data_IF_991574719158
#
_entry.id   IF_991574719158
#
_cell.length_a   1.000
_cell.length_b   1.000
_cell.length_c   1.000
_cell.angle_alpha   90.00
_cell.angle_beta   90.00
_cell.angle_gamma   90.00
#
_symmetry.space_group_name_H-M   'P 1'
#
loop_
_entity.id
_entity.type
_entity.pdbx_description
1 polymer ?
#
# COMPACT_ATOMS: atom_id res chain seq x y z
N UNK A 1 32.85 13.45 57.59
CA UNK A 1 31.60 12.60 58.10
C UNK A 1 31.26 12.26 57.47
N UNK A 2 31.44 10.30 57.16
CA UNK A 2 30.56 9.62 56.69
C UNK A 2 28.82 9.40 56.85
N UNK A 3 28.18 9.30 55.89
CA UNK A 3 26.97 9.59 56.57
C UNK A 3 26.48 7.83 56.19
N UNK A 4 25.94 7.33 57.78
CA UNK A 4 25.90 5.66 57.31
C UNK A 4 24.18 5.73 56.49
N UNK A 5 24.27 4.79 55.57
CA UNK A 5 23.52 4.48 54.63
C UNK A 5 22.25 3.64 55.61
N UNK A 6 21.08 4.28 55.41
CA UNK A 6 20.47 3.53 56.87
C UNK A 6 19.78 2.35 55.80
N UNK A 7 19.64 1.48 56.09
CA UNK A 7 18.95 -0.23 56.02
C UNK A 7 18.32 -0.14 55.12
N UNK A 8 17.36 1.33 55.12
CA UNK A 8 16.38 1.08 53.46
C UNK A 8 17.25 1.70 52.78
N UNK A 9 18.40 2.11 52.52
CA UNK A 9 18.78 2.58 51.77
C UNK A 9 19.74 1.16 50.48
N UNK A 10 20.10 0.75 51.28
CA UNK A 10 20.72 -0.97 51.36
C UNK A 10 19.86 -1.73 50.30
N UNK A 11 18.44 -1.33 50.93
CA UNK A 11 17.39 -2.26 50.29
C UNK A 11 16.90 -1.64 48.81
N UNK A 12 16.60 -0.53 49.07
CA UNK A 12 16.86 0.23 47.51
C UNK A 12 17.62 0.05 46.66
N UNK A 13 19.23 0.13 46.80
CA UNK A 13 20.09 -0.36 46.15
C UNK A 13 20.09 -1.29 45.21
N UNK A 14 19.64 -2.47 46.57
CA UNK A 14 19.94 -3.80 46.16
C UNK A 14 18.90 -4.36 44.90
N UNK A 15 17.74 -2.97 45.66
CA UNK A 15 16.43 -3.32 44.15
C UNK A 15 16.83 -2.26 42.69
N UNK A 16 17.73 -1.84 43.35
CA UNK A 16 18.22 -0.46 42.17
C UNK A 16 19.33 -1.97 41.01
N UNK A 17 20.02 -2.87 42.20
CA UNK A 17 20.99 -3.34 41.03
C UNK A 17 20.10 -4.39 40.30
N UNK A 18 19.14 -5.18 40.91
CA UNK A 18 18.41 -5.86 39.91
C UNK A 18 17.65 -5.46 38.50
N UNK A 19 17.05 -4.00 38.89
CA UNK A 19 16.48 -3.70 37.11
C UNK A 19 17.41 -2.89 36.48
N UNK A 20 18.47 -2.55 36.63
CA UNK A 20 19.77 -2.39 35.99
C UNK A 20 19.60 -0.57 36.00
N UNK A 21 18.79 -0.15 36.60
CA UNK A 21 18.51 1.25 36.39
C UNK A 21 19.92 2.17 37.81
N UNK A 22 19.88 3.04 37.25
CA UNK A 22 20.87 4.03 38.14
C UNK A 22 20.04 4.85 39.26
N UNK A 23 20.66 5.23 40.15
CA UNK A 23 19.77 6.17 40.89
C UNK A 23 18.89 7.02 40.22
N UNK A 24 19.54 8.21 39.18
CA UNK A 24 19.27 8.69 38.65
C UNK A 24 17.83 8.95 37.56
N UNK A 25 18.07 7.47 37.05
CA UNK A 25 17.18 6.80 36.05
C UNK A 25 15.79 6.82 37.10
N UNK A 26 16.34 6.01 38.17
CA UNK A 26 14.94 5.84 38.85
C UNK A 26 14.22 6.61 40.01
N UNK A 27 15.14 7.50 39.98
CA UNK A 27 14.11 9.03 40.26
C UNK A 27 13.32 9.46 39.31
N UNK A 28 14.46 9.70 37.87
CA UNK A 28 13.46 10.67 36.35
C UNK A 28 11.94 9.89 36.76
N UNK A 29 11.88 8.24 36.47
CA UNK A 29 11.10 7.23 36.41
C UNK A 29 9.94 7.65 37.50
N UNK A 30 10.49 7.96 38.81
CA UNK A 30 9.42 7.67 39.79
C UNK A 30 8.78 9.32 39.57
N UNK A 31 9.48 10.06 39.51
CA UNK A 31 9.08 11.08 38.94
C UNK A 31 7.76 11.56 37.98
N UNK A 32 8.52 10.85 36.82
CA UNK A 32 7.36 11.15 35.53
C UNK A 32 6.39 9.84 36.18
N UNK A 33 6.28 8.67 36.46
CA UNK A 33 4.99 8.22 37.68
C UNK A 33 4.31 9.20 38.07
N UNK A 34 4.89 9.31 38.91
CA UNK A 34 4.36 10.28 39.76
C UNK A 34 3.19 12.15 39.10
N UNK A 35 3.89 12.16 38.34
CA UNK A 35 2.95 13.40 37.41
C UNK A 35 2.02 12.66 36.57
N UNK A 36 2.05 11.79 36.42
CA UNK A 36 1.36 10.61 35.00
C UNK A 36 0.17 10.38 36.35
N UNK A 37 0.24 10.42 37.59
CA UNK A 37 -0.22 10.21 38.35
C UNK A 37 -1.44 10.71 39.33
N UNK A 38 -1.27 12.28 38.48
CA UNK A 38 -1.78 13.36 38.71
C UNK A 38 -3.66 13.12 39.03
N UNK A 39 -4.29 13.05 40.72
CA UNK A 39 -5.72 12.71 40.38
C UNK A 39 -6.19 12.46 41.98
N UNK A 40 -7.61 12.35 42.45
CA UNK A 40 -7.73 12.54 43.43
C UNK A 40 -7.49 11.31 44.11
N UNK A 41 -7.11 11.28 45.48
CA UNK A 41 -6.47 9.73 46.39
C UNK A 41 -4.90 9.76 46.38
N UNK A 42 -4.50 8.98 47.27
CA UNK A 42 -3.21 8.58 47.36
C UNK A 42 -2.27 9.07 46.67
N UNK A 43 -0.74 9.44 46.43
CA UNK A 43 -0.25 9.42 45.67
C UNK A 43 0.38 7.74 45.14
N UNK A 44 0.70 7.33 46.36
CA UNK A 44 1.09 5.75 46.83
C UNK A 44 0.07 4.90 45.99
N UNK A 45 -0.70 5.20 46.44
CA UNK A 45 -2.17 3.79 45.75
C UNK A 45 -2.16 4.32 44.33
N UNK A 46 -2.10 5.27 43.62
CA UNK A 46 -2.03 5.57 42.06
C UNK A 46 -0.56 5.10 41.62
N UNK A 47 0.64 5.33 42.13
CA UNK A 47 1.96 4.79 41.73
C UNK A 47 1.90 3.39 42.03
N UNK A 48 1.06 2.52 42.68
CA UNK A 48 1.14 1.04 42.73
C UNK A 48 0.58 1.12 41.53
N UNK A 49 -1.02 1.66 41.66
CA UNK A 49 -2.20 0.99 40.30
C UNK A 49 -1.19 1.43 39.10
N UNK A 50 -0.53 1.99 38.54
CA UNK A 50 0.49 2.52 37.43
C UNK A 50 1.54 1.28 37.58
N UNK A 51 2.07 1.27 38.15
CA UNK A 51 2.91 -0.07 38.19
C UNK A 51 1.93 -1.01 38.15
N UNK A 52 1.16 -1.50 38.80
CA UNK A 52 0.82 -2.70 38.49
C UNK A 52 -0.26 -2.81 37.15
N UNK A 53 -0.07 -1.56 36.34
CA UNK A 53 -0.68 -1.75 34.86
C UNK A 53 0.19 -1.91 33.79
N UNK A 54 1.33 -1.44 34.63
CA UNK A 54 2.61 -1.75 33.77
C UNK A 54 3.29 -3.31 33.56
N UNK A 55 3.13 -3.66 34.83
CA UNK A 55 3.48 -5.07 35.17
C UNK A 55 2.57 -6.00 34.08
N UNK A 56 1.42 -5.66 33.94
CA UNK A 56 -0.13 -6.60 33.41
C UNK A 56 0.03 -6.45 31.68
N UNK A 57 0.94 -4.84 31.39
CA UNK A 57 1.25 -4.79 30.03
C UNK A 57 2.66 -5.29 29.91
N UNK A 58 3.86 -5.38 30.54
CA UNK A 58 4.73 -6.19 30.38
C UNK A 58 4.77 -7.11 30.49
N UNK A 59 3.72 -8.00 31.24
CA UNK A 59 3.01 -9.41 30.96
C UNK A 59 2.43 -9.80 29.62
N UNK A 60 1.53 -8.77 29.42
CA UNK A 60 0.76 -8.83 28.18
C UNK A 60 1.93 -8.63 27.50
N UNK A 61 2.91 -7.98 27.34
CA UNK A 61 4.11 -8.03 26.41
C UNK A 61 4.97 -9.13 26.06
N UNK A 62 3.80 -9.79 25.23
CA UNK A 62 4.38 -10.75 23.94
C UNK A 62 5.30 -10.15 23.22
N UNK A 63 6.00 -10.81 22.58
CA UNK A 63 7.63 -10.26 21.63
C UNK A 63 7.35 -9.30 20.81
N UNK A 64 7.47 -7.84 21.65
CA UNK A 64 7.16 -6.55 20.43
C UNK A 64 8.61 -6.84 19.54
N UNK A 65 8.18 -6.30 18.31
CA UNK A 65 9.12 -5.88 17.32
C UNK A 65 9.68 -4.69 17.13
N UNK A 66 10.35 -4.10 16.32
CA UNK A 66 11.08 -3.19 15.57
C UNK A 66 9.93 -3.31 14.52
N UNK A 67 9.11 -1.70 14.36
CA UNK A 67 8.75 -1.55 13.35
C UNK A 67 9.43 -1.98 11.86
N UNK A 68 10.25 -1.88 11.62
CA UNK A 68 11.52 -2.08 10.67
C UNK A 68 11.17 -3.80 9.98
N UNK A 69 11.27 -4.95 11.40
CA UNK A 69 11.14 -5.97 11.11
C UNK A 69 9.56 -6.43 10.75
N UNK A 70 8.86 -5.60 11.74
CA UNK A 70 7.02 -5.69 11.15
C UNK A 70 6.65 -5.63 9.50
N UNK A 71 7.52 -4.45 8.97
CA UNK A 71 7.56 -3.91 7.76
C UNK A 71 8.25 -5.40 7.17
N UNK A 72 9.34 -5.85 7.25
CA UNK A 72 9.44 -7.09 6.54
C UNK A 72 8.75 -8.33 6.59
N UNK A 73 7.98 -8.59 7.98
CA UNK A 73 7.12 -9.75 7.92
C UNK A 73 6.23 -9.60 7.29
N UNK A 74 5.18 -8.14 6.97
CA UNK A 74 4.27 -7.90 6.32
C UNK A 74 4.39 -8.28 4.65
N UNK A 75 5.84 -7.76 4.53
CA UNK A 75 6.05 -7.96 2.64
C UNK A 75 5.77 -9.57 2.92
N UNK A 76 6.82 -10.32 3.64
CA UNK A 76 7.02 -11.98 3.94
C UNK A 76 5.90 -12.45 3.58
N UNK A 77 4.74 -11.85 4.24
CA UNK A 77 3.78 -12.12 4.21
C UNK A 77 2.35 -11.97 2.98
N UNK A 78 2.53 -11.69 2.27
CA UNK A 78 2.49 -10.61 0.64
C UNK A 78 2.37 -11.68 -0.40
N UNK A 79 3.41 -12.41 -0.78
CA UNK A 79 4.29 -13.17 -1.68
C UNK A 79 3.43 -13.55 -2.78
N UNK A 80 2.09 -14.16 -1.98
CA UNK A 80 1.38 -14.52 -2.93
C UNK A 80 0.27 -13.30 -3.80
N UNK A 81 0.59 -12.35 -3.53
CA UNK A 81 0.13 -11.30 -4.32
C UNK A 81 0.56 -11.31 -5.76
N UNK A 82 -0.14 -10.23 -6.66
CA UNK A 82 0.19 -9.91 -7.79
C UNK A 82 1.14 -9.10 -7.53
N UNK A 83 2.46 -9.00 -9.04
CA UNK A 83 3.47 -8.22 -8.61
C UNK A 83 3.86 -7.29 -8.37
N UNK A 84 2.59 -6.42 -9.24
CA UNK A 84 2.38 -5.23 -8.87
C UNK A 84 2.05 -4.20 -7.50
N UNK A 85 0.98 -5.23 -7.13
CA UNK A 85 0.73 -5.24 -5.20
C UNK A 85 2.16 -5.23 -4.68
N UNK A 86 2.52 -6.11 -4.91
CA UNK A 86 3.90 -6.39 -3.53
C UNK A 86 4.84 -5.36 -4.28
N UNK A 87 4.86 -4.26 -5.30
CA UNK A 87 5.86 -3.57 -5.52
C UNK A 87 5.30 -2.08 -4.95
N UNK A 88 3.88 -2.39 -5.29
CA UNK A 88 3.85 -0.99 -4.64
C UNK A 88 3.69 -1.15 -3.19
N UNK A 89 3.79 -2.14 -2.12
CA UNK A 89 3.93 -2.56 -1.13
C UNK A 89 5.36 -1.99 -0.76
N UNK A 90 6.05 -2.80 -1.37
CA UNK A 90 7.89 -2.14 -0.76
C UNK A 90 8.07 -1.09 -1.54
N UNK A 91 7.37 -0.34 -2.24
CA UNK A 91 7.80 1.03 -2.84
C UNK A 91 7.65 2.14 -1.38
N UNK A 92 6.29 1.29 -0.91
CA UNK A 92 5.76 2.77 -0.15
C UNK A 92 6.48 2.14 1.83
N UNK A 93 6.47 0.93 1.67
CA UNK A 93 7.33 0.67 2.79
C UNK A 93 9.26 0.68 3.08
N UNK A 94 9.61 1.28 2.07
CA UNK A 94 10.67 1.64 1.85
C UNK A 94 10.78 2.97 2.03
N UNK A 95 10.02 4.02 1.43
CA UNK A 95 9.69 5.18 1.74
C UNK A 95 9.58 5.65 3.51
N UNK A 96 8.81 4.69 3.50
CA UNK A 96 8.38 5.30 5.41
C UNK A 96 9.75 5.10 5.85
N UNK A 97 10.05 3.52 5.69
CA UNK A 97 11.63 3.66 6.51
C UNK A 97 12.51 4.40 6.24
N UNK A 98 12.75 5.12 5.28
CA UNK A 98 14.02 5.75 4.52
C UNK A 98 13.55 7.40 5.41
N UNK A 99 12.10 8.11 5.50
CA UNK A 99 11.74 8.91 5.91
C UNK A 99 11.49 8.98 7.29
N UNK A 100 11.54 7.77 7.95
CA UNK A 100 11.19 7.64 9.49
C UNK A 100 12.13 6.94 10.34
N UNK A 101 13.37 7.54 10.24
CA UNK A 101 14.38 6.00 10.92
C UNK A 101 14.15 6.23 12.39
N UNK A 102 13.30 7.14 12.93
CA UNK A 102 13.18 6.96 14.67
C UNK A 102 12.30 6.02 14.34
N UNK A 103 11.15 6.12 14.12
CA UNK A 103 9.64 4.83 13.96
C UNK A 103 10.46 3.58 13.46
N UNK A 104 11.60 3.40 12.07
CA UNK A 104 11.69 2.29 12.17
C UNK A 104 12.35 1.47 12.91
N UNK A 105 12.95 2.15 13.91
CA UNK A 105 13.94 1.43 14.96
C UNK A 105 12.96 1.58 16.07
N UNK A 106 11.88 2.12 16.33
CA UNK A 106 10.58 1.73 17.19
C UNK A 106 9.60 0.71 17.30
N UNK A 107 9.92 -0.08 19.09
CA UNK A 107 9.08 -1.40 18.84
C UNK A 107 7.28 -0.85 18.48
N UNK A 108 6.76 -1.31 17.91
CA UNK A 108 5.57 -1.57 17.33
C UNK A 108 4.53 -0.54 18.43
N UNK A 109 4.64 -1.84 19.13
CA UNK A 109 3.40 -1.84 20.17
C UNK A 109 3.72 0.00 20.89
N UNK A 110 4.60 0.57 20.59
CA UNK A 110 4.78 1.94 21.29
C UNK A 110 4.65 3.07 20.19
N UNK A 111 4.52 2.42 19.02
CA UNK A 111 4.14 3.68 17.72
C UNK A 111 2.33 3.96 17.73
N UNK A 112 2.30 5.27 17.98
CA UNK A 112 1.14 5.85 18.05
C UNK A 112 0.40 6.29 17.04
N UNK A 113 -1.10 7.04 16.85
CA UNK A 113 -1.52 6.99 16.23
C UNK A 113 -1.02 8.80 15.43
N UNK A 114 -0.91 9.56 16.27
CA UNK A 114 0.43 10.71 15.93
C UNK A 114 1.54 10.89 15.02
N UNK A 115 2.37 9.53 15.66
CA UNK A 115 3.35 9.32 14.81
C UNK A 115 3.50 8.63 13.31
N UNK A 116 2.23 8.13 13.39
CA UNK A 116 1.98 7.19 12.00
C UNK A 116 1.27 8.50 11.29
N UNK A 117 0.65 9.25 11.58
CA UNK A 117 0.13 10.74 10.88
C UNK A 117 0.99 11.49 10.40
N UNK A 118 2.49 11.50 11.65
CA UNK A 118 3.48 12.35 10.94
C UNK A 118 4.36 11.89 9.76
N UNK A 119 4.31 10.11 9.92
CA UNK A 119 5.40 9.45 9.02
C UNK A 119 4.91 9.76 7.76
N UNK A 120 3.54 9.49 7.76
CA UNK A 120 2.61 9.57 6.31
C UNK A 120 3.22 11.19 5.90
N UNK A 121 2.58 12.00 6.22
CA UNK A 121 3.14 13.57 5.51
C UNK A 121 4.38 13.60 5.22
N UNK A 122 5.41 13.07 6.19
CA UNK A 122 6.52 13.44 6.12
C UNK A 122 7.14 12.36 4.75
N UNK A 123 6.67 11.44 4.39
CA UNK A 123 7.14 10.70 3.29
C UNK A 123 6.30 10.83 2.19
N UNK A 124 5.21 11.39 2.00
CA UNK A 124 4.26 11.64 0.76
C UNK A 124 3.72 13.23 0.61
N UNK A 125 3.99 14.05 -0.50
CA UNK A 125 3.68 15.17 -0.93
C UNK A 125 2.64 15.49 -1.12
N UNK A 126 1.67 14.28 -2.00
CA UNK A 126 0.07 14.43 -2.02
C UNK A 126 -1.00 13.85 -1.07
N UNK A 127 -1.94 14.39 -0.90
CA UNK A 127 -3.36 13.77 -0.19
C UNK A 127 -3.02 12.64 -0.57
N UNK A 128 -3.84 12.16 -2.12
CA UNK A 128 -3.70 11.02 -2.43
C UNK A 128 -2.38 9.56 -2.12
N UNK A 129 -1.55 10.29 -2.52
CA UNK A 129 -0.08 8.87 -2.17
C UNK A 129 -0.14 8.77 -0.46
N UNK A 130 -0.72 9.77 0.37
CA UNK A 130 -0.96 9.62 1.68
C UNK A 130 -1.94 8.60 2.12
N UNK A 131 -2.91 8.65 1.37
CA UNK A 131 -4.31 7.61 1.92
C UNK A 131 -3.12 6.30 1.30
N UNK A 132 -3.44 6.23 -0.10
CA UNK A 132 -2.28 4.50 -0.52
C UNK A 132 -1.29 4.66 0.49
N UNK A 133 -0.40 4.80 1.21
CA UNK A 133 0.30 4.60 2.08
C UNK A 133 -0.57 4.34 3.77
N UNK A 134 -1.15 5.24 3.51
CA UNK A 134 -2.26 5.05 4.97
C UNK A 134 -2.79 3.15 4.88
N UNK A 135 -3.03 2.97 3.85
CA UNK A 135 -3.63 1.65 3.35
C UNK A 135 -2.42 0.39 3.59
N UNK A 136 -1.22 1.10 3.10
CA UNK A 136 -0.01 -0.07 3.44
C UNK A 136 0.25 -0.49 4.84
N UNK A 137 0.55 1.13 5.27
CA UNK A 137 0.92 1.24 6.92
C UNK A 137 -0.11 0.52 8.24
N UNK A 138 -1.24 0.44 7.40
CA UNK A 138 -2.51 0.08 8.26
C UNK A 138 -2.27 -1.60 7.93
N UNK A 139 -2.01 -2.11 7.07
CA UNK A 139 -1.90 -3.68 6.76
C UNK A 139 -0.64 -3.84 7.52
N UNK A 140 0.41 -3.29 7.76
CA UNK A 140 1.96 -3.75 8.65
C UNK A 140 1.45 -3.82 9.78
N UNK A 141 0.67 -2.62 10.26
CA UNK A 141 0.18 -3.19 12.01
C UNK A 141 -0.84 -4.44 11.74
N UNK A 142 -1.75 -4.61 10.83
CA UNK A 142 -2.39 -5.64 10.44
C UNK A 142 -1.64 -7.05 11.20
N UNK A 143 -0.56 -7.03 10.05
CA UNK A 143 0.53 -8.03 9.92
C UNK A 143 1.02 -8.12 11.98
N UNK A 144 1.15 -6.98 12.59
CA UNK A 144 1.91 -6.95 13.69
C UNK A 144 0.57 -7.34 15.20
N UNK A 145 -0.81 -6.97 15.06
CA UNK A 145 -1.87 -7.64 15.69
C UNK A 145 -1.93 -9.22 15.03
N UNK A 146 -1.87 -10.01 14.64
CA UNK A 146 -2.35 -11.17 14.23
C UNK A 146 -1.08 -11.49 14.54
N UNK A 147 0.58 -10.97 14.82
CA UNK A 147 1.24 -11.64 15.12
C UNK A 147 1.72 -11.61 16.83
N UNK A 148 0.30 -11.12 17.69
CA UNK A 148 0.61 -10.45 18.78
C UNK A 148 1.68 -9.58 19.13
N UNK A 149 2.55 -8.03 18.41
CA UNK A 149 3.27 -7.20 18.74
C UNK A 149 3.25 -5.98 19.08
N UNK A 150 1.57 -5.96 18.98
CA UNK A 150 0.85 -4.96 19.18
C UNK A 150 -0.71 -5.79 19.33
N UNK A 151 -1.25 -4.55 20.34
CA UNK A 151 -2.78 -4.99 20.93
C UNK A 151 -3.59 -4.18 19.84
N UNK A 152 -3.20 -3.76 19.21
CA UNK A 152 -4.38 -2.67 18.12
C UNK A 152 -3.21 -2.24 16.96
N UNK A 153 -4.14 -1.48 16.11
CA UNK A 153 -3.68 -0.83 14.92
C UNK A 153 -4.33 1.03 15.16
N UNK A 154 -2.90 1.34 15.24
CA UNK A 154 -3.06 2.49 15.55
C UNK A 154 -3.57 3.60 14.36
N UNK A 155 -3.17 2.59 13.18
CA UNK A 155 -3.51 3.44 12.08
C UNK A 155 -5.05 3.80 11.52
N UNK A 156 -5.80 2.74 12.75
CA UNK A 156 -7.28 2.85 12.58
C UNK A 156 -7.78 4.64 12.98
N UNK A 157 -7.20 5.38 13.82
CA UNK A 157 -7.29 6.43 14.59
C UNK A 157 -6.43 7.50 13.32
N UNK A 158 -6.06 7.12 12.54
CA UNK A 158 -5.60 8.20 11.99
C UNK A 158 -6.51 8.96 10.59
N UNK A 159 -6.96 9.88 10.99
CA UNK A 159 -7.50 11.01 10.11
C UNK A 159 -6.90 11.47 9.24
N UNK A 160 -7.09 11.36 7.86
CA UNK A 160 -6.44 12.09 6.77
C UNK A 160 -8.15 12.57 6.34
N UNK A 161 -7.52 14.06 5.97
CA UNK A 161 -8.48 14.96 5.05
C UNK A 161 -8.94 14.10 3.87
N UNK A 162 -10.42 14.31 3.17
CA UNK A 162 -11.34 13.76 2.31
C UNK A 162 -10.36 13.97 0.91
N UNK A 163 -10.40 13.43 0.19
CA UNK A 163 -9.85 13.67 -1.47
C UNK A 163 -11.04 14.38 -1.62
N UNK A 164 -10.73 15.36 -2.43
CA UNK A 164 -11.76 15.91 -3.81
C UNK A 164 -12.02 15.21 -4.70
N UNK A 165 -13.00 14.67 -4.87
CA UNK A 165 -13.39 14.41 -5.98
C UNK A 165 -13.77 15.36 -7.25
N UNK A 166 -12.74 14.55 -8.56
CA UNK A 166 -12.70 15.93 -9.69
C UNK A 166 -13.26 14.96 -10.36
N UNK A 167 -14.03 15.68 -11.55
CA UNK A 167 -14.51 15.46 -12.82
C UNK A 167 -13.22 14.67 -13.23
N UNK A 168 -13.84 13.33 -14.04
CA UNK A 168 -13.33 12.73 -14.95
C UNK A 168 -13.58 13.26 -16.04
N UNK A 169 -12.50 14.22 -16.89
CA UNK A 169 -12.87 14.59 -18.16
C UNK A 169 -13.12 13.46 -19.46
N UNK A 170 -14.38 13.35 -19.78
CA UNK A 170 -14.78 12.59 -20.58
C UNK A 170 -14.25 12.71 -22.30
N UNK A 171 -14.06 12.20 -23.19
CA UNK A 171 -13.68 12.69 -24.36
C UNK A 171 -15.43 12.83 -24.94
N UNK A 172 -15.02 14.40 -25.47
CA UNK A 172 -16.22 14.62 -26.98
C UNK A 172 -16.55 13.39 -27.45
N UNK A 173 -17.67 13.81 -28.61
CA UNK A 173 -17.47 12.63 -29.99
C UNK A 173 -16.34 13.09 -30.84
N UNK A 174 -15.67 14.55 -30.79
CA UNK A 174 -14.91 14.91 -31.84
C UNK A 174 -13.67 14.77 -31.59
N UNK A 175 -13.30 14.42 -30.00
CA UNK A 175 -12.07 13.81 -29.97
C UNK A 175 -11.87 12.68 -30.14
N UNK A 176 -13.26 11.98 -29.77
CA UNK A 176 -13.15 10.26 -29.86
C UNK A 176 -12.82 10.04 -31.71
N UNK A 177 -13.59 11.24 -32.72
CA UNK A 177 -13.23 10.83 -33.99
C UNK A 177 -11.29 11.13 -34.47
N UNK A 178 -11.30 12.17 -33.87
CA UNK A 178 -10.02 12.57 -33.49
C UNK A 178 -8.65 11.83 -33.49
N UNK A 179 -9.29 10.95 -32.59
CA UNK A 179 -8.21 9.45 -31.90
C UNK A 179 -8.75 8.20 -32.59
N UNK A 180 -9.47 8.33 -33.01
CA UNK A 180 -9.63 7.11 -34.30
C UNK A 180 -9.02 7.21 -35.22
N UNK A 181 -8.91 8.63 -35.92
CA UNK A 181 -8.26 8.91 -37.07
C UNK A 181 -6.67 8.76 -37.04
N UNK A 182 -6.15 9.56 -35.94
CA UNK A 182 -4.97 9.28 -35.55
C UNK A 182 -4.64 7.76 -35.30
N UNK A 183 -5.01 6.82 -34.46
CA UNK A 183 -5.39 5.46 -34.83
C UNK A 183 -4.73 5.09 -35.71
N UNK A 184 -5.74 5.34 -36.81
CA UNK A 184 -6.07 4.47 -38.34
C UNK A 184 -4.61 5.05 -39.01
N UNK A 185 -4.40 5.92 -39.08
CA UNK A 185 -2.98 6.63 -39.59
C UNK A 185 -1.87 6.07 -38.84
N UNK A 186 -1.73 6.26 -37.59
CA UNK A 186 -0.48 5.37 -37.00
C UNK A 186 0.24 4.47 -37.38
N UNK A 187 1.21 3.95 -37.78
CA UNK A 187 1.77 3.01 -38.28
C UNK A 187 0.72 1.71 -38.76
N UNK A 188 0.02 2.39 -40.19
CA UNK A 188 -0.97 1.45 -40.66
C UNK A 188 -2.49 0.92 -40.03
N UNK A 189 -2.81 1.89 -39.29
CA UNK A 189 -3.86 1.31 -38.17
C UNK A 189 -3.00 -0.11 -37.30
N UNK A 190 -1.94 0.35 -36.42
CA UNK A 190 -1.50 -1.09 -35.97
C UNK A 190 -2.22 -1.13 -34.69
N UNK A 191 -2.30 0.06 -34.18
CA UNK A 191 -3.18 0.56 -32.63
C UNK A 191 -4.78 0.97 -33.26
N UNK A 192 -5.55 0.89 -33.87
CA UNK A 192 -7.16 1.33 -34.18
C UNK A 192 -7.96 -0.16 -33.12
N UNK A 193 -7.72 -1.11 -33.82
CA UNK A 193 -8.21 -2.44 -32.69
C UNK A 193 -8.44 -1.78 -31.22
N UNK A 194 -7.39 -1.57 -30.65
CA UNK A 194 -6.65 -1.60 -29.62
C UNK A 194 -7.59 -0.56 -28.91
N UNK A 195 -7.25 0.79 -29.71
CA UNK A 195 -8.44 1.69 -29.26
C UNK A 195 -9.88 1.56 -29.08
N UNK A 196 -10.05 0.94 -30.52
CA UNK A 196 -11.49 0.37 -30.71
C UNK A 196 -12.10 -0.21 -29.42
N UNK A 197 -11.88 -1.00 -29.10
CA UNK A 197 -11.92 -1.96 -27.85
C UNK A 197 -11.91 -1.35 -26.47
N UNK A 198 -11.12 -0.37 -26.23
CA UNK A 198 -11.06 0.45 -24.98
C UNK A 198 -12.21 1.45 -24.90
N UNK A 199 -12.64 1.84 -26.45
CA UNK A 199 -13.39 3.04 -26.68
C UNK A 199 -14.62 2.67 -26.63
N UNK A 200 -15.27 1.94 -27.47
CA UNK A 200 -16.43 1.25 -27.47
C UNK A 200 -16.61 0.24 -27.25
N UNK A 201 -15.69 -0.43 -26.17
CA UNK A 201 -16.30 -1.95 -25.19
C UNK A 201 -16.07 -2.04 -23.78
N UNK A 202 -15.12 -0.82 -23.73
CA UNK A 202 -14.83 -0.65 -22.56
C UNK A 202 -13.87 -1.63 -21.89
N UNK A 203 -13.06 -2.21 -23.02
CA UNK A 203 -12.32 -3.08 -22.25
C UNK A 203 -10.71 -2.26 -21.64
N UNK A 204 -10.17 -2.80 -20.06
CA UNK A 204 -9.36 -2.11 -19.81
C UNK A 204 -7.94 -2.68 -20.83
N UNK A 205 -6.88 -0.87 -20.88
CA UNK A 205 -5.84 -1.21 -21.75
C UNK A 205 -4.57 -2.52 -21.36
N UNK A 206 -4.84 -3.17 -19.71
CA UNK A 206 -4.23 -3.82 -19.34
C UNK A 206 -4.75 -5.34 -20.17
N UNK A 207 -6.12 -5.63 -19.72
CA UNK A 207 -6.85 -6.44 -20.63
C UNK A 207 -6.70 -6.84 -21.94
N UNK A 208 -6.40 -5.54 -22.70
CA UNK A 208 -6.19 -5.30 -24.09
C UNK A 208 -5.02 -5.59 -24.47
N UNK A 209 -4.22 -5.18 -23.68
CA UNK A 209 -2.48 -5.73 -24.05
C UNK A 209 -2.43 -7.33 -23.83
N UNK A 210 -3.65 -8.31 -23.50
CA UNK A 210 -3.43 -9.80 -23.31
C UNK A 210 -4.34 -10.23 -23.36
N UNK A 211 -5.03 -9.50 -24.52
CA UNK A 211 -6.33 -10.35 -25.69
C UNK A 211 -5.71 -10.83 -27.16
N UNK A 212 -5.84 -12.04 -26.92
CA UNK A 212 -5.82 -12.70 -28.08
C UNK A 212 -7.02 -12.41 -29.36
N UNK A 213 -6.75 -12.17 -30.56
CA UNK A 213 -7.75 -12.57 -31.84
C UNK A 213 -8.68 -13.86 -31.36
N UNK A 214 -8.09 -14.88 -31.01
CA UNK A 214 -8.75 -15.79 -31.25
C UNK A 214 -10.16 -15.68 -29.87
N UNK A 215 -9.64 -14.89 -28.90
CA UNK A 215 -10.76 -14.23 -28.50
C UNK A 215 -11.94 -13.46 -28.86
N UNK A 216 -11.66 -13.32 -29.72
CA UNK A 216 -12.68 -12.00 -30.60
C UNK A 216 -13.75 -12.89 -31.86
N UNK A 217 -14.67 -13.05 -30.93
CA UNK A 217 -15.92 -13.96 -31.90
C UNK A 217 -16.81 -12.96 -32.70
N UNK A 218 -16.13 -12.18 -33.98
CA UNK A 218 -16.93 -11.62 -34.73
C UNK A 218 -18.56 -11.78 -35.23
N UNK A 219 -18.70 -13.15 -35.71
CA UNK A 219 -19.22 -13.79 -35.72
C UNK A 219 -20.82 -13.50 -34.95
N UNK A 220 -20.12 -14.03 -34.08
CA UNK A 220 -21.46 -14.05 -32.53
C UNK A 220 -21.37 -12.38 -31.76
N UNK A 221 -20.41 -11.77 -32.52
CA UNK A 221 -20.63 -10.41 -31.58
C UNK A 221 -19.98 -10.46 -30.27
N UNK A 222 -19.00 -11.11 -30.12
CA UNK A 222 -18.33 -11.46 -28.61
C UNK A 222 -16.91 -11.11 -29.12
N UNK A 223 -16.34 -10.45 -27.43
CA UNK A 223 -15.01 -11.03 -26.74
C UNK A 223 -14.92 -11.20 -25.45
N UNK A 224 -14.26 -12.70 -25.14
CA UNK A 224 -14.28 -13.19 -24.28
C UNK A 224 -13.10 -13.02 -23.19
N UNK A 225 -13.78 -12.36 -22.60
CA UNK A 225 -12.00 -11.77 -21.11
C UNK A 225 -12.02 -12.45 -20.55
N UNK A 226 -10.97 -13.33 -20.28
CA UNK A 226 -10.18 -14.50 -19.58
C UNK A 226 -9.96 -14.32 -17.78
N UNK A 227 -10.54 -14.78 -17.02
CA UNK A 227 -10.26 -14.50 -15.71
C UNK A 227 -8.70 -14.07 -15.27
N UNK A 228 -7.78 -14.94 -15.70
CA UNK A 228 -6.28 -14.46 -15.49
C UNK A 228 -5.77 -13.08 -15.98
N UNK A 229 -6.68 -12.49 -16.89
CA UNK A 229 -6.41 -11.23 -17.93
C UNK A 229 -7.10 -10.23 -16.93
N UNK A 230 -8.17 -10.63 -16.24
CA UNK A 230 -9.13 -9.57 -15.44
C UNK A 230 -8.69 -8.79 -13.99
N UNK A 231 -8.60 -7.92 -13.61
CA UNK A 231 -8.32 -6.97 -12.24
C UNK A 231 -8.81 -8.25 -11.39
N UNK A 232 -9.97 -7.72 -11.21
CA UNK A 232 -11.10 -8.98 -10.63
C UNK A 232 -11.34 -10.26 -10.34
N UNK A 233 -10.17 -10.52 -11.07
CA UNK A 233 -10.46 -12.06 -11.07
C UNK A 233 -11.37 -13.56 -11.62
N UNK A 234 -12.29 -12.77 -12.31
CA UNK A 234 -13.54 -13.08 -12.68
C UNK A 234 -13.48 -12.91 -14.71
N UNK A 235 -13.62 -13.83 -15.17
CA UNK A 235 -13.85 -14.09 -16.84
C UNK A 235 -15.29 -13.40 -17.09
N UNK A 236 -15.11 -12.37 -18.54
CA UNK A 236 -16.47 -11.82 -18.36
C UNK A 236 -16.43 -12.29 -20.34
N UNK A 237 -18.02 -12.09 -20.65
CA UNK A 237 -18.28 -11.67 -21.94
C UNK A 237 -18.44 -10.33 -22.09
N UNK A 238 -17.93 -9.77 -22.95
CA UNK A 238 -18.23 -8.29 -23.75
C UNK A 238 -19.03 -8.07 -25.38
N UNK A 239 -20.00 -7.35 -25.16
CA UNK A 239 -20.37 -8.00 -26.18
C UNK A 239 -19.76 -6.53 -27.49
N UNK A 240 -20.01 -6.93 -28.49
CA UNK A 240 -19.25 -5.74 -29.96
C UNK A 240 -20.27 -5.38 -30.12
N UNK A 241 -20.60 -3.88 -30.60
CA UNK A 241 -21.14 -3.16 -31.07
C UNK A 241 -20.92 -3.14 -32.41
N UNK A 242 -22.30 -2.75 -33.31
CA UNK A 242 -21.53 -2.46 -34.70
C UNK A 242 -20.48 -1.98 -35.47
N UNK A 243 -20.56 -0.88 -34.99
CA UNK A 243 -19.38 0.30 -35.04
C UNK A 243 -18.06 -0.25 -34.49
N UNK A 244 -18.18 -1.25 -33.23
CA UNK A 244 -16.83 -1.96 -33.20
C UNK A 244 -16.48 -2.97 -33.73
N UNK A 245 -17.29 -4.04 -34.38
CA UNK A 245 -17.20 -5.11 -35.24
C UNK A 245 -16.72 -4.57 -36.64
N UNK A 246 -17.47 -3.75 -37.30
CA UNK A 246 -16.82 -3.46 -38.55
C UNK A 246 -15.78 -2.72 -38.68
N UNK A 247 -15.11 -1.91 -37.35
CA UNK A 247 -13.57 -1.61 -37.17
C UNK A 247 -13.13 -2.68 -37.01
N UNK A 248 -13.29 -3.85 -36.46
CA UNK A 248 -12.53 -5.13 -36.20
C UNK A 248 -12.17 -5.83 -37.33
N UNK A 249 -13.56 -5.88 -38.02
CA UNK A 249 -13.36 -6.19 -39.52
C UNK A 249 -12.51 -5.84 -40.85
N UNK A 250 -12.01 -4.99 -40.38
CA UNK A 250 -11.13 -4.09 -41.65
C UNK A 250 -9.84 -4.51 -40.69
N UNK A 251 -9.72 -4.04 -39.17
CA UNK A 251 -8.58 -4.52 -38.61
C UNK A 251 -7.89 -5.89 -38.84
N UNK A 252 -8.64 -6.93 -38.84
CA UNK A 252 -8.39 -8.42 -39.16
C UNK A 252 -7.99 -8.61 -40.08
N UNK A 253 -8.37 -7.94 -41.40
CA UNK A 253 -8.24 -8.10 -42.75
C UNK A 253 -7.44 -7.91 -43.23
N UNK A 254 -6.72 -6.23 -42.41
CA UNK A 254 -5.86 -6.07 -42.41
C UNK A 254 -4.61 -6.49 -42.03
N UNK A 255 -4.63 -6.99 -40.94
CA UNK A 255 -3.59 -7.21 -40.05
C UNK A 255 -3.53 -8.89 -40.98
N UNK A 256 -2.48 -9.19 -41.11
CA UNK A 256 -2.53 -10.78 -41.17
C UNK A 256 -2.36 -11.31 -40.06
N UNK A 257 -2.65 -10.93 -38.83
CA UNK A 257 -2.00 -11.20 -37.78
C UNK A 257 -3.10 -12.01 -37.13
N UNK A 258 -3.95 -12.60 -37.55
CA UNK A 258 -4.57 -13.67 -36.75
C UNK A 258 -4.25 -14.47 -35.45
N UNK A 259 -2.89 -14.53 -35.57
CA UNK A 259 -1.96 -15.44 -34.16
C UNK A 259 -1.05 -14.47 -32.98
N UNK A 260 -1.13 -12.86 -33.61
CA UNK A 260 -0.61 -11.56 -32.57
C UNK A 260 -1.25 -11.46 -31.60
N UNK A 261 -1.12 -11.37 -30.24
CA UNK A 261 -1.72 -10.67 -29.82
C UNK A 261 -2.08 -9.50 -29.70
N UNK A 262 -2.78 -8.23 -29.59
CA UNK A 262 -3.12 -6.52 -30.43
C UNK A 262 -2.12 -5.71 -29.90
N UNK A 263 -1.80 -6.02 -28.77
CA UNK A 263 -0.73 -5.55 -28.20
C UNK A 263 1.06 -5.24 -28.56
N UNK A 264 1.33 -6.27 -28.97
CA UNK A 264 2.40 -6.86 -29.61
C UNK A 264 2.31 -6.18 -30.94
N UNK A 265 1.50 -6.04 -32.09
CA UNK A 265 1.15 -4.77 -33.21
C UNK A 265 1.46 -3.50 -32.52
N UNK A 266 0.57 -3.07 -31.65
CA UNK A 266 1.04 -1.46 -31.09
C UNK A 266 2.54 -1.30 -30.45
N UNK A 267 3.09 -2.44 -30.13
CA UNK A 267 4.64 -2.14 -29.07
C UNK A 267 5.37 -1.87 -30.19
N UNK A 268 5.51 -2.74 -31.36
CA UNK A 268 6.10 -2.61 -32.54
C UNK A 268 6.07 -1.33 -33.18
N UNK A 269 4.95 -0.79 -33.39
CA UNK A 269 4.65 0.12 -34.24
C UNK A 269 5.03 1.66 -33.05
N UNK A 270 5.03 1.23 -31.99
CA UNK A 270 5.82 2.62 -31.08
C UNK A 270 7.57 2.01 -31.02
N UNK A 271 8.16 1.01 -30.95
CA UNK A 271 9.13 1.07 -30.96
C UNK A 271 9.57 1.44 -32.32
N UNK A 272 9.08 1.07 -33.89
CA UNK A 272 9.58 1.96 -35.13
C UNK A 272 9.73 3.12 -35.16
N UNK A 273 8.19 3.44 -34.68
CA UNK A 273 8.34 5.58 -34.50
C UNK A 273 9.16 6.20 -33.44
N UNK A 274 9.45 5.43 -32.46
CA UNK A 274 9.79 6.52 -30.96
C UNK A 274 11.46 5.76 -31.38
N UNK A 275 12.28 4.60 -31.99
CA UNK A 275 13.28 3.98 -31.64
C UNK A 275 13.93 3.50 -30.51
N UNK A 276 12.78 3.88 -29.14
CA UNK A 276 12.56 3.27 -27.97
C UNK A 276 12.34 1.60 -27.60
N UNK A 277 13.11 1.03 -27.44
CA UNK A 277 12.39 -0.33 -26.92
C UNK A 277 11.58 -0.32 -25.71
N UNK A 278 10.65 -0.73 -25.74
CA UNK A 278 9.41 -0.53 -24.47
C UNK A 278 10.43 -1.59 -23.32
N UNK A 279 10.61 -0.72 -22.31
CA UNK A 279 11.16 -1.65 -21.43
C UNK A 279 10.16 -2.81 -21.16
N UNK A 280 10.82 -4.42 -20.99
CA UNK A 280 10.14 -5.31 -20.57
C UNK A 280 10.31 -5.29 -18.68
N UNK A 281 8.66 -5.05 -18.32
CA UNK A 281 8.99 -5.48 -17.07
C UNK A 281 7.96 -6.73 -16.46
#
# INVERSE_FOLDING_TARGET
>A
MREKISATDHAALAILKKTGLDVVEAAQLAHELLQASKGRGSRWKRARECIRLGEEALVARGKTVAFRKAVQEAMEARQDRRKRTRDDFRYISRRLLRFCPEMARRPVRFITPRECRACLEKSFDTLRQRHKARLVLSGIFGTAVKRGWCTENPVAHVDLPRLKEHSIPVLSLEEMRRLLAAAEEYDGGACLAAVGLMLYAGIRPEEVRRLDWAQINLREGMVSLRARHSKTGGARIVTIQPVLGNLLERXXXXXXXKERLLWDLCREAYTRATGRRSGGS
#
